data_IF_205585760057
#
_entry.id   IF_205585760057
#
_cell.length_a   1.000
_cell.length_b   1.000
_cell.length_c   1.000
_cell.angle_alpha   90.00
_cell.angle_beta   90.00
_cell.angle_gamma   90.00
#
_symmetry.space_group_name_H-M   'P 1'
#
loop_
_entity.id
_entity.type
_entity.pdbx_description
1 polymer ?
#
# COMPACT_ATOMS: atom_id res chain seq x y z
N UNK A 1 -6.86 -15.13 -1.73
CA UNK A 1 -5.57 -14.05 -1.47
C UNK A 1 -5.09 -14.15 -0.31
N UNK A 2 -6.41 -14.54 1.03
CA UNK A 2 -5.82 -14.70 2.19
C UNK A 2 -4.57 -15.25 2.53
N UNK A 3 -3.55 -14.81 3.34
CA UNK A 3 -2.43 -15.66 3.88
C UNK A 3 -2.66 -16.69 4.85
N UNK A 4 -3.78 -16.36 5.52
CA UNK A 4 -3.84 -17.15 7.18
C UNK A 4 -5.58 -17.90 6.69
N UNK A 5 -6.09 -18.23 5.70
CA UNK A 5 -6.65 -18.44 5.45
C UNK A 5 -8.50 -17.86 6.14
N UNK A 6 -7.94 -16.47 6.38
CA UNK A 6 -9.14 -16.18 7.08
C UNK A 6 -10.59 -16.30 6.72
N UNK A 7 -10.56 -16.24 5.14
CA UNK A 7 -11.78 -16.05 4.13
C UNK A 7 -12.64 -17.11 3.81
N UNK A 8 -13.72 -17.56 4.56
CA UNK A 8 -14.29 -19.04 3.85
C UNK A 8 -15.59 -18.73 2.99
N UNK A 9 -15.85 -18.87 1.68
CA UNK A 9 -17.01 -19.31 1.13
C UNK A 9 -18.44 -20.19 1.91
N UNK A 10 -19.54 -19.26 2.13
CA UNK A 10 -20.68 -19.98 2.86
C UNK A 10 -21.44 -20.08 1.62
N UNK A 11 -21.77 -21.15 1.17
CA UNK A 11 -23.17 -21.80 0.43
C UNK A 11 -22.19 -22.19 -0.76
N UNK A 12 -22.91 -22.15 -1.71
CA UNK A 12 -22.29 -23.12 -3.19
C UNK A 12 -21.83 -21.90 -4.02
N UNK A 13 -20.52 -22.13 -4.60
CA UNK A 13 -19.16 -21.75 -5.73
C UNK A 13 -20.29 -21.61 -6.64
N UNK A 14 -19.63 -20.04 -7.05
CA UNK A 14 -20.48 -19.85 -8.23
C UNK A 14 -21.95 -19.44 -8.20
N UNK A 15 -22.55 -19.58 -7.10
CA UNK A 15 -24.43 -19.23 -7.16
C UNK A 15 -23.97 -17.54 -5.60
N UNK A 16 -25.49 -17.73 -5.39
CA UNK A 16 -25.51 -16.69 -4.25
C UNK A 16 -24.63 -17.10 -3.10
N UNK A 17 -23.52 -16.96 -2.78
CA UNK A 17 -23.16 -17.38 -1.29
C UNK A 17 -22.18 -16.04 -0.85
N UNK A 18 -22.42 -16.14 0.57
CA UNK A 18 -21.93 -14.87 1.46
C UNK A 18 -20.19 -15.56 1.89
N UNK A 19 -19.53 -14.53 2.11
CA UNK A 19 -18.13 -14.24 2.79
C UNK A 19 -18.27 -14.16 4.42
N UNK A 20 -17.28 -15.50 4.76
CA UNK A 20 -17.26 -15.51 6.66
C UNK A 20 -15.98 -14.72 6.28
N UNK A 21 -15.43 -14.36 7.61
CA UNK A 21 -14.36 -13.71 7.79
C UNK A 21 -14.00 -14.52 9.54
N UNK A 22 -13.24 -15.21 9.03
CA UNK A 22 -12.87 -15.96 10.73
C UNK A 22 -11.92 -15.21 11.52
N UNK A 23 -12.82 -14.01 11.94
CA UNK A 23 -11.87 -13.04 13.05
C UNK A 23 -10.98 -13.10 13.28
N UNK A 24 -10.69 -14.62 14.47
CA UNK A 24 -9.49 -15.23 14.63
C UNK A 24 -8.34 -15.72 13.98
N UNK A 25 -8.57 -15.99 13.06
CA UNK A 25 -7.05 -16.12 12.29
C UNK A 25 -7.09 -14.55 11.41
N UNK A 26 -8.07 -13.46 11.15
CA UNK A 26 -7.90 -12.46 10.72
C UNK A 26 -6.67 -11.45 11.24
N UNK A 27 -5.30 -11.95 10.11
CA UNK A 27 -4.01 -10.57 10.76
C UNK A 27 -3.98 -9.05 10.05
N UNK A 28 -5.24 -8.81 9.66
CA UNK A 28 -5.28 -7.44 9.20
C UNK A 28 -4.49 -7.09 8.61
N UNK A 29 -4.23 -7.85 7.36
CA UNK A 29 -3.20 -7.29 6.07
C UNK A 29 -3.64 -6.95 5.08
N UNK A 30 -4.99 -6.99 4.85
CA UNK A 30 -5.80 -5.85 3.67
C UNK A 30 -5.68 -6.56 2.74
N UNK A 31 -5.19 -7.55 2.25
CA UNK A 31 -4.97 -7.96 0.68
C UNK A 31 -6.27 -8.26 0.25
N UNK A 32 -6.88 -8.85 1.21
CA UNK A 32 -8.65 -8.87 0.58
C UNK A 32 -9.17 -7.74 0.06
N UNK A 33 -9.37 -7.18 1.16
CA UNK A 33 -10.29 -5.57 0.83
C UNK A 33 -9.39 -5.06 -0.55
N UNK A 34 -8.37 -4.92 -0.56
CA UNK A 34 -7.79 -4.33 -1.97
C UNK A 34 -7.56 -5.16 -3.12
N UNK A 35 -7.83 -6.49 -2.94
CA UNK A 35 -8.32 -7.20 -4.15
C UNK A 35 -9.30 -8.05 -4.66
N UNK A 36 -10.67 -7.10 -3.59
CA UNK A 36 -12.06 -7.16 -4.15
C UNK A 36 -12.83 -5.66 -5.12
N UNK A 37 -12.52 -6.68 -6.27
CA UNK A 37 -13.12 -5.37 -7.83
C UNK A 37 -14.70 -5.02 -7.36
N UNK A 38 -14.89 -5.38 -6.05
CA UNK A 38 -16.93 -5.17 -5.86
C UNK A 38 -17.01 -4.30 -4.79
N UNK A 39 -15.62 -3.85 -3.90
CA UNK A 39 -15.47 -3.25 -2.66
C UNK A 39 -16.39 -3.73 -1.23
N UNK A 40 -16.74 -5.12 -1.42
CA UNK A 40 -17.40 -5.79 -0.51
C UNK A 40 -16.62 -6.13 0.80
N UNK A 41 -15.77 -5.61 1.08
CA UNK A 41 -14.99 -6.04 2.09
C UNK A 41 -14.31 -4.84 2.79
N UNK A 42 -15.27 -4.32 3.82
CA UNK A 42 -14.35 -3.57 4.65
C UNK A 42 -13.16 -3.65 5.72
N UNK A 43 -12.45 -2.98 5.72
CA UNK A 43 -11.16 -3.22 6.53
C UNK A 43 -11.89 -2.32 8.15
N UNK A 44 -11.08 -3.32 9.16
CA UNK A 44 -11.70 -2.39 10.49
C UNK A 44 -11.00 -1.07 10.95
N UNK A 45 -9.54 -1.24 10.33
CA UNK A 45 -8.88 -0.19 10.44
C UNK A 45 -7.89 0.21 8.69
N UNK A 46 -7.14 1.27 8.75
CA UNK A 46 -7.04 1.39 7.57
C UNK A 46 -8.56 1.59 6.36
N UNK A 47 -9.31 2.20 6.91
CA UNK A 47 -10.66 1.66 5.96
C UNK A 47 -10.57 2.40 4.62
N UNK A 48 -11.16 2.20 3.18
CA UNK A 48 -11.08 2.79 2.03
C UNK A 48 -11.27 4.68 2.13
N UNK A 49 -12.00 4.65 2.87
CA UNK A 49 -12.81 6.13 3.59
C UNK A 49 -11.72 6.72 4.28
N UNK A 50 -10.86 6.55 5.27
CA UNK A 50 -9.99 6.63 5.68
C UNK A 50 -8.24 7.47 5.27
N UNK A 51 -8.17 6.11 4.07
CA UNK A 51 -6.81 6.52 3.77
C UNK A 51 -7.18 7.43 2.83
N UNK A 52 -8.11 7.67 1.82
CA UNK A 52 -8.73 8.52 1.00
C UNK A 52 -8.85 10.04 1.39
N UNK A 53 -8.95 10.32 2.46
CA UNK A 53 -9.21 11.45 3.44
C UNK A 53 -7.65 11.75 3.86
N UNK A 54 -6.91 10.56 4.36
CA UNK A 54 -5.51 10.89 4.76
C UNK A 54 -5.31 11.86 2.92
N UNK A 55 -5.13 11.26 1.96
CA UNK A 55 -4.98 11.55 0.90
C UNK A 55 -4.92 12.90 0.43
N UNK A 56 -6.15 13.08 0.70
CA UNK A 56 -6.77 14.97 0.21
C UNK A 56 -6.08 15.47 1.72
N UNK A 57 -5.99 15.23 2.54
CA UNK A 57 -5.36 16.02 3.14
C UNK A 57 -4.15 16.45 3.51
N UNK A 58 -3.24 15.83 2.88
CA UNK A 58 -2.08 15.51 2.32
C UNK A 58 -1.52 16.41 1.31
N UNK A 59 -2.81 16.33 0.13
CA UNK A 59 -2.37 16.78 -1.47
C UNK A 59 -3.06 18.40 -0.83
N UNK A 60 -3.72 18.80 0.08
CA UNK A 60 -4.74 20.14 0.23
C UNK A 60 -3.93 21.23 -0.30
N UNK A 61 -2.38 21.25 -0.10
CA UNK A 61 -1.75 22.84 -0.85
C UNK A 61 -0.93 22.04 -1.70
N UNK A 62 -0.31 23.11 -3.02
CA UNK A 62 0.76 22.87 -3.95
C UNK A 62 1.35 20.76 -3.73
N UNK A 63 0.18 20.14 -4.54
CA UNK A 63 0.30 18.34 -4.59
C UNK A 63 1.18 18.30 -5.62
N UNK A 64 1.60 18.94 -6.46
CA UNK A 64 2.85 19.12 -7.57
C UNK A 64 4.08 18.98 -7.02
N UNK A 65 4.11 19.57 -5.82
CA UNK A 65 5.81 19.68 -5.35
C UNK A 65 5.60 18.37 -3.82
N UNK A 66 4.55 17.36 -3.64
CA UNK A 66 4.40 16.91 -3.27
C UNK A 66 4.50 15.09 -3.59
N UNK A 67 5.12 14.51 -2.91
CA UNK A 67 5.78 13.25 -2.85
C UNK A 67 4.84 12.07 -2.09
N UNK A 68 4.04 11.82 -2.54
CA UNK A 68 2.90 10.64 -1.58
C UNK A 68 4.13 9.08 -1.23
N UNK A 69 3.60 8.77 -0.34
CA UNK A 69 5.16 7.75 0.39
C UNK A 69 4.17 6.84 1.23
N UNK A 70 3.67 5.72 0.39
CA UNK A 70 2.64 4.56 0.82
C UNK A 70 3.38 3.74 1.72
N UNK A 71 3.95 3.42 3.04
CA UNK A 71 4.29 2.52 3.96
C UNK A 71 3.57 1.90 4.30
N UNK A 72 4.48 0.31 4.57
CA UNK A 72 3.35 -0.76 5.20
C UNK A 72 4.44 0.03 6.93
N UNK A 73 3.78 -0.73 8.11
CA UNK A 73 3.81 -0.38 8.70
C UNK A 73 5.21 -1.22 9.78
N UNK A 74 5.43 -2.45 9.11
CA UNK A 74 6.39 -2.85 9.76
C UNK A 74 7.90 -2.94 9.54
N UNK A 75 8.05 -2.35 8.38
CA UNK A 75 9.75 -1.92 7.45
C UNK A 75 9.60 -0.69 7.38
N UNK A 76 8.73 -0.15 6.25
CA UNK A 76 9.29 0.73 5.65
C UNK A 76 8.68 2.15 6.55
N UNK A 77 7.97 1.70 7.41
CA UNK A 77 7.45 2.80 8.58
C UNK A 77 8.91 3.36 9.12
N UNK A 78 8.83 2.31 9.75
CA UNK A 78 9.60 1.96 10.32
C UNK A 78 11.02 2.61 10.39
N UNK A 79 11.50 2.25 9.33
CA UNK A 79 13.00 3.05 8.16
C UNK A 79 12.83 4.50 8.48
N UNK A 80 11.61 4.90 7.89
CA UNK A 80 11.09 6.42 8.06
C UNK A 80 11.44 6.73 9.40
N UNK A 81 11.01 6.06 10.44
CA UNK A 81 11.17 6.83 11.62
C UNK A 81 12.79 6.17 12.24
N UNK A 82 13.39 5.46 11.35
CA UNK A 82 15.10 5.12 11.46
C UNK A 82 15.78 6.21 11.39
N UNK A 83 15.40 6.55 9.74
CA UNK A 83 15.85 7.98 9.28
C UNK A 83 15.67 9.60 10.19
N UNK A 84 14.76 9.26 10.76
CA UNK A 84 14.40 10.50 11.58
C UNK A 84 15.36 10.47 12.93
N UNK A 85 15.71 9.39 13.98
CA UNK A 85 16.63 8.81 14.91
C UNK A 85 18.08 9.68 14.43
N UNK A 86 18.70 9.01 12.76
CA UNK A 86 19.73 9.32 12.77
C UNK A 86 19.69 11.01 12.08
N UNK A 87 18.82 11.42 12.23
CA UNK A 87 18.66 12.97 11.85
C UNK A 87 19.05 13.15 10.23
N UNK A 88 18.65 12.04 9.30
CA UNK A 88 18.89 11.96 8.02
C UNK A 88 17.97 13.31 7.33
N UNK A 89 18.42 13.92 6.87
CA UNK A 89 17.38 15.05 5.79
C UNK A 89 16.96 14.70 4.80
N UNK A 90 15.96 14.85 4.33
CA UNK A 90 15.36 14.57 3.08
C UNK A 90 14.15 15.84 2.58
N UNK A 91 13.85 15.69 1.83
CA UNK A 91 13.20 16.81 1.55
C UNK A 91 12.18 16.37 1.90
N UNK A 92 11.60 18.28 2.22
CA UNK A 92 10.03 18.39 3.08
C UNK A 92 9.16 17.94 2.10
N UNK A 93 9.12 17.89 1.02
CA UNK A 93 7.65 16.80 0.19
C UNK A 93 7.10 16.07 0.49
N UNK A 94 7.78 15.39 1.09
CA UNK A 94 7.52 13.87 1.50
C UNK A 94 6.43 13.97 2.29
N UNK A 95 5.14 13.06 2.45
CA UNK A 95 3.58 12.70 2.87
C UNK A 95 3.84 11.14 3.15
N UNK A 96 3.94 11.02 4.21
CA UNK A 96 3.34 9.44 4.41
C UNK A 96 2.58 8.78 4.81
N UNK A 97 1.66 8.12 4.26
CA UNK A 97 0.48 7.18 4.40
C UNK A 97 0.71 5.57 4.73
N UNK A 98 0.11 5.38 6.09
CA UNK A 98 1.11 4.13 6.51
C UNK A 98 -0.47 3.22 6.40
N UNK A 99 -0.06 1.90 5.81
CA UNK A 99 -0.97 1.25 6.54
C UNK A 99 -0.34 -0.34 7.21
N UNK A 100 -0.92 -0.91 7.41
CA UNK A 100 -0.94 -2.35 8.13
C UNK A 100 0.68 -3.48 7.44
N UNK A 101 0.21 -3.10 6.25
CA UNK A 101 0.80 -4.12 4.84
C UNK A 101 0.59 -3.01 3.90
N UNK A 102 1.62 -3.43 2.76
CA UNK A 102 1.86 -2.91 1.74
C UNK A 102 0.44 -3.48 0.51
N UNK A 103 -0.02 -4.20 0.63
CA UNK A 103 -0.71 -5.35 0.62
C UNK A 103 -2.18 -4.99 0.46
N UNK A 104 -2.45 -3.82 1.56
CA UNK A 104 -3.35 -3.17 1.90
C UNK A 104 -3.75 -1.57 0.53
N UNK A 105 -2.83 -1.56 0.07
CA UNK A 105 -2.85 -0.78 -1.31
C UNK A 105 -3.56 -0.96 -2.32
N UNK A 106 -4.31 -0.27 -2.73
CA UNK A 106 -5.10 -0.75 -3.88
C UNK A 106 -5.24 0.50 -5.08
N UNK A 107 -5.46 0.19 -5.89
CA UNK A 107 -5.51 1.33 -7.41
C UNK A 107 -6.18 2.42 -7.11
N UNK A 108 -7.28 2.58 -6.77
CA UNK A 108 -8.43 3.54 -6.49
C UNK A 108 -7.32 4.99 -5.68
N UNK A 109 -6.42 4.42 -4.54
CA UNK A 109 -5.34 5.41 -3.84
C UNK A 109 -4.53 6.10 -4.82
N UNK A 110 -3.94 5.12 -5.79
CA UNK A 110 -2.91 5.96 -6.29
C UNK A 110 -3.84 6.99 -7.23
N UNK A 111 -4.95 6.17 -7.79
CA UNK A 111 -5.65 6.94 -9.18
C UNK A 111 -5.99 8.31 -8.53
N UNK A 112 -6.19 8.19 -7.45
CA UNK A 112 -7.09 9.50 -6.58
C UNK A 112 -5.99 10.46 -6.34
N UNK A 113 -4.92 9.86 -5.75
CA UNK A 113 -3.45 11.01 -5.74
C UNK A 113 -3.54 11.54 -6.78
N UNK A 114 -3.02 10.66 -8.39
CA UNK A 114 -2.79 11.30 -9.31
C UNK A 114 -3.61 12.28 -9.77
N UNK A 115 -4.57 12.27 -9.49
CA UNK A 115 -6.17 13.33 -9.61
C UNK A 115 -5.81 14.26 -8.86
N UNK A 116 -5.82 14.38 -7.67
CA UNK A 116 -5.18 14.97 -7.12
C UNK A 116 -4.05 16.03 -7.77
N UNK A 117 -2.86 15.91 -8.26
CA UNK A 117 -2.44 16.22 -9.17
C UNK A 117 -0.75 16.33 -8.92
N UNK A 118 -0.77 15.67 -7.68
CA UNK A 118 0.56 14.90 -6.61
C UNK A 118 2.00 14.94 -7.77
N UNK A 119 3.04 15.07 -7.47
CA UNK A 119 3.89 15.37 -7.87
C UNK A 119 4.51 13.73 -7.98
N UNK A 120 4.59 13.52 -7.43
CA UNK A 120 4.99 11.65 -7.55
C UNK A 120 4.38 10.72 -6.35
N UNK A 121 3.97 9.10 -6.60
CA UNK A 121 3.68 8.46 -5.66
C UNK A 121 4.71 7.22 -5.63
N UNK A 122 5.26 7.33 -4.31
CA UNK A 122 6.07 6.21 -3.62
C UNK A 122 5.23 4.81 -3.35
N UNK A 123 5.47 3.71 -3.95
CA UNK A 123 4.44 2.51 -3.03
C UNK A 123 5.86 1.17 -1.96
N UNK A 124 5.67 1.82 -0.63
CA UNK A 124 6.79 0.80 -0.61
C UNK A 124 6.20 -0.07 0.32
N UNK A 125 7.07 -1.83 0.84
CA UNK A 125 6.71 -2.30 1.91
C UNK A 125 7.92 -3.27 2.24
N UNK A 126 7.95 -4.18 2.90
CA UNK A 126 9.04 -5.50 2.98
C UNK A 126 9.54 -5.93 2.06
N UNK A 127 10.81 -6.23 2.25
CA UNK A 127 11.56 -6.86 1.41
C UNK A 127 10.96 -8.68 1.17
N UNK A 128 11.23 -8.66 -0.56
CA UNK A 128 11.47 -9.52 -1.59
C UNK A 128 12.40 -9.91 -1.17
N UNK A 129 12.50 -11.93 -1.13
CA UNK A 129 13.89 -12.30 -1.08
C UNK A 129 13.78 -13.64 -2.02
N UNK A 130 15.19 -14.24 -2.50
CA UNK A 130 15.21 -15.14 -3.20
C UNK A 130 14.27 -16.56 -2.63
N UNK A 131 14.02 -16.20 -1.78
CA UNK A 131 13.49 -17.49 -1.38
C UNK A 131 11.74 -17.09 -0.78
N UNK A 132 11.18 -15.88 -0.56
CA UNK A 132 10.31 -15.61 -0.95
C UNK A 132 10.26 -13.97 -0.39
N UNK A 133 9.78 -13.79 1.04
CA UNK A 133 9.11 -12.63 1.55
C UNK A 133 9.85 -12.29 2.95
N UNK A 134 10.27 -11.09 3.16
CA UNK A 134 10.23 -10.50 4.32
C UNK A 134 9.06 -10.14 5.19
N UNK A 135 7.59 -10.59 4.53
CA UNK A 135 6.71 -9.69 5.17
C UNK A 135 6.08 -10.38 6.13
N UNK A 136 5.70 -9.02 7.66
CA UNK A 136 5.16 -9.07 8.58
C UNK A 136 3.77 -10.29 8.43
N UNK A 137 3.14 -10.57 7.32
CA UNK A 137 2.41 -11.31 6.91
C UNK A 137 1.81 -12.19 5.89
N UNK A 138 3.16 -12.96 5.98
CA UNK A 138 4.05 -14.36 5.44
C UNK A 138 4.19 -13.68 4.39
N UNK A 139 3.73 -13.40 3.07
CA UNK A 139 3.81 -13.09 1.54
C UNK A 139 2.51 -12.51 1.04
N UNK A 140 1.86 -11.78 1.66
CA UNK A 140 0.93 -10.71 1.50
C UNK A 140 1.66 -9.58 0.39
N UNK A 141 3.01 -8.95 0.77
CA UNK A 141 3.15 -8.03 -0.70
C UNK A 141 3.43 -8.59 -1.88
N UNK A 142 3.13 -9.66 -2.03
CA UNK A 142 4.27 -10.59 -3.47
C UNK A 142 2.39 -10.36 -4.14
N UNK A 143 1.05 -9.79 -3.30
CA UNK A 143 0.34 -9.42 -4.42
C UNK A 143 0.37 -7.66 -4.50
N UNK A 144 0.79 -7.30 -3.79
CA UNK A 144 1.03 -5.70 -3.97
C UNK A 144 1.88 -5.97 -5.24
N UNK A 145 2.99 -6.69 -5.72
CA UNK A 145 3.76 -6.76 -6.71
C UNK A 145 2.85 -7.02 -7.61
N UNK A 146 2.14 -7.72 -8.12
CA UNK A 146 1.87 -8.18 -9.09
C UNK A 146 0.66 -7.07 -9.36
N UNK A 147 -0.41 -5.97 -8.43
CA UNK A 147 -0.81 -5.55 -8.73
C UNK A 147 -0.47 -3.71 -9.30
N UNK A 148 0.37 -3.44 -8.74
CA UNK A 148 1.84 -2.38 -9.30
C UNK A 148 2.01 -2.32 -10.55
N UNK A 149 2.74 -3.51 -10.97
CA UNK A 149 2.78 -3.87 -12.66
C UNK A 149 1.31 -2.95 -13.58
N UNK A 150 0.35 -3.52 -12.56
CA UNK A 150 -0.95 -3.12 -13.80
C UNK A 150 -1.29 -2.04 -13.28
N UNK A 151 -0.93 -1.35 -12.09
CA UNK A 151 -1.09 -0.01 -11.47
C UNK A 151 -0.15 1.03 -12.28
N UNK A 152 0.65 0.54 -12.73
CA UNK A 152 1.76 1.45 -13.44
C UNK A 152 1.63 1.50 -15.46
N UNK A 153 1.07 0.39 -15.73
CA UNK A 153 0.19 -0.07 -16.93
C UNK A 153 -0.67 1.15 -16.86
N UNK A 154 -1.21 1.17 -16.41
CA UNK A 154 -3.13 1.80 -16.39
C UNK A 154 -2.40 3.22 -16.30
N UNK A 155 -1.54 3.90 -15.14
CA UNK A 155 -1.26 5.17 -15.15
C UNK A 155 -0.50 5.34 -16.30
N UNK A 156 0.57 4.76 -17.11
CA UNK A 156 1.66 5.04 -18.34
C UNK A 156 0.15 5.32 -19.18
N UNK A 157 -0.52 4.57 -19.75
CA UNK A 157 -1.84 4.86 -20.48
C UNK A 157 -2.77 6.05 -19.87
N UNK A 158 -2.88 6.42 -18.95
CA UNK A 158 -3.26 8.11 -18.60
C UNK A 158 -2.56 8.99 -18.53
N UNK A 159 -1.22 9.04 -19.21
CA UNK A 159 -0.27 9.93 -19.53
C UNK A 159 0.73 10.34 -18.38
N UNK A 160 0.45 9.62 -17.10
CA UNK A 160 1.09 9.69 -16.04
C UNK A 160 3.39 9.24 -16.29
N UNK A 161 3.59 9.85 -16.24
CA UNK A 161 5.24 9.54 -16.70
C UNK A 161 5.67 8.34 -15.10
N UNK A 162 5.78 7.83 -15.93
CA UNK A 162 6.90 6.30 -14.90
C UNK A 162 7.46 6.25 -13.80
N UNK A 163 8.04 7.61 -14.09
CA UNK A 163 8.89 7.70 -12.98
C UNK A 163 8.50 8.03 -11.38
N UNK A 164 6.96 8.79 -12.08
CA UNK A 164 6.24 9.81 -11.05
C UNK A 164 5.81 8.52 -10.02
N UNK A 165 5.67 6.96 -10.77
CA UNK A 165 5.15 5.94 -9.57
C UNK A 165 6.07 4.50 -9.46
N UNK A 166 6.66 4.53 -8.26
CA UNK A 166 7.92 3.75 -7.86
C UNK A 166 7.17 2.98 -6.93
N UNK A 167 8.26 1.69 -7.08
CA UNK A 167 7.50 0.27 -6.20
C UNK A 167 9.06 0.80 -5.17
N UNK A 168 9.78 0.30 -4.17
CA UNK A 168 10.66 -0.07 -3.36
C UNK A 168 10.26 -0.99 -2.13
N UNK A 169 10.92 -2.14 -2.21
CA UNK A 169 11.28 -3.17 -0.78
C UNK A 169 11.98 -2.39 -0.13
N UNK A 170 11.51 -2.10 1.06
CA UNK A 170 12.66 -1.25 2.17
C UNK A 170 12.32 -2.50 3.60
N UNK A 171 13.58 -2.84 4.05
CA UNK A 171 13.59 -3.56 5.19
C UNK A 171 14.11 -2.40 6.57
N UNK A 172 13.00 -2.52 8.20
CA UNK A 172 13.13 -1.84 8.61
C UNK A 172 14.72 -1.48 9.07
N UNK A 173 15.65 -1.81 8.73
CA UNK A 173 17.15 -1.47 8.62
C UNK A 173 17.36 -0.29 7.76
N UNK A 174 17.25 -0.48 6.64
CA UNK A 174 17.20 0.33 5.60
C UNK A 174 16.96 1.99 5.57
N UNK A 175 16.84 2.30 6.44
CA UNK A 175 16.20 3.73 6.52
C UNK A 175 16.46 4.76 5.50
N UNK A 176 17.64 4.77 4.79
CA UNK A 176 18.71 5.29 4.08
C UNK A 176 17.90 5.15 2.30
N UNK A 177 17.02 3.86 2.43
CA UNK A 177 16.92 3.74 1.35
C UNK A 177 15.28 4.49 0.71
N UNK A 178 14.70 5.09 1.74
CA UNK A 178 13.62 6.09 2.11
C UNK A 178 13.89 7.63 2.02
N UNK A 179 14.91 8.10 2.02
CA UNK A 179 15.54 9.41 1.62
C UNK A 179 16.04 9.79 0.37
N UNK A 180 16.02 8.79 -0.47
CA UNK A 180 16.79 8.92 -1.64
C UNK A 180 15.45 9.10 -3.11
N UNK A 181 14.41 9.21 -2.89
CA UNK A 181 13.01 9.61 -3.24
C UNK A 181 13.24 10.91 -3.75
#
# INVERSE_FOLDING_TARGET
>A
VCPYSAIEQVGPVGKEGTINIIEAACMGCGTCAAECNFDAIDMPYFTKPQILAQIDAALSTTPEEKCLVFTCNWCSYAGADLAGIEKRQYPASARIIRTMCSARFEEDFITHAFEKGVGAVLVTGCRLTDTGSDCHYNYANKFTLKRFQHWQRKMRRKGVDPERLQLRWISAAEGLSLIHI
#
